data_IF_206439832261
#
_entry.id   IF_206439832261
#
_cell.length_a   1.000
_cell.length_b   1.000
_cell.length_c   1.000
_cell.angle_alpha   90.00
_cell.angle_beta   90.00
_cell.angle_gamma   90.00
#
_symmetry.space_group_name_H-M   'P 1'
#
loop_
_entity.id
_entity.type
_entity.pdbx_description
1 polymer ?
#
# COMPACT_ATOMS: atom_id res chain seq x y z
N UNK A 1 1.56 26.67 33.46
CA UNK A 1 2.13 27.77 32.35
C UNK A 1 3.65 28.05 32.50
N UNK A 2 4.18 27.81 33.90
CA UNK A 2 5.70 27.91 34.28
C UNK A 2 6.11 27.22 33.93
N UNK A 3 5.90 25.97 33.81
CA UNK A 3 6.98 24.01 33.91
C UNK A 3 7.60 24.28 32.12
N UNK A 4 6.62 24.37 31.49
CA UNK A 4 6.45 24.45 29.74
C UNK A 4 7.57 25.35 29.41
N UNK A 5 7.62 26.99 30.11
CA UNK A 5 8.95 27.89 29.27
C UNK A 5 10.37 27.43 30.37
N UNK A 6 10.30 26.83 31.52
CA UNK A 6 11.56 26.44 32.26
C UNK A 6 11.96 25.61 31.51
N UNK A 7 11.55 24.19 30.93
CA UNK A 7 11.79 23.40 30.05
C UNK A 7 12.52 23.59 28.92
N UNK A 8 12.68 24.79 28.44
CA UNK A 8 13.54 25.08 27.39
C UNK A 8 15.11 25.11 27.54
N UNK A 9 15.71 24.90 28.62
CA UNK A 9 16.55 25.11 29.30
C UNK A 9 17.14 23.59 29.51
N UNK A 10 18.03 22.38 29.20
CA UNK A 10 18.28 21.39 30.02
C UNK A 10 18.67 21.25 31.13
N UNK A 11 19.31 22.33 31.94
CA UNK A 11 19.55 22.34 33.37
C UNK A 11 18.60 22.31 34.10
N UNK A 12 17.22 22.98 33.81
CA UNK A 12 16.24 23.08 34.52
C UNK A 12 15.54 21.80 34.36
N UNK A 13 15.63 20.89 32.78
CA UNK A 13 15.24 19.78 33.11
C UNK A 13 15.38 19.02 34.14
N UNK A 14 16.88 18.72 34.12
CA UNK A 14 17.51 17.66 34.91
C UNK A 14 17.01 18.00 36.62
N UNK A 15 17.03 19.58 36.85
CA UNK A 15 16.71 19.48 38.27
C UNK A 15 15.19 19.40 38.48
N UNK A 16 14.46 19.59 37.05
CA UNK A 16 12.82 18.71 37.57
C UNK A 16 11.92 17.64 37.43
N UNK A 17 13.61 17.17 37.17
CA UNK A 17 13.40 15.12 37.03
C UNK A 17 13.37 15.14 38.51
N UNK A 18 14.52 15.27 39.23
CA UNK A 18 14.28 15.37 40.69
C UNK A 18 13.13 15.35 41.74
N UNK A 19 11.97 15.94 40.94
CA UNK A 19 10.65 16.21 41.57
C UNK A 19 9.95 15.44 41.15
N UNK A 20 10.25 14.33 40.18
CA UNK A 20 9.02 13.18 39.58
C UNK A 20 8.19 14.07 39.09
N UNK A 21 7.77 14.84 38.23
CA UNK A 21 6.88 15.64 37.61
C UNK A 21 6.09 14.30 36.72
N UNK A 22 6.76 13.72 36.47
CA UNK A 22 5.85 12.83 34.83
C UNK A 22 4.26 12.07 35.50
N UNK A 23 4.61 11.54 36.89
CA UNK A 23 3.27 10.64 37.36
C UNK A 23 2.15 11.55 37.45
N UNK A 24 2.27 12.84 37.74
CA UNK A 24 1.25 13.93 37.81
C UNK A 24 1.13 14.33 36.63
N UNK A 25 1.64 14.79 35.73
CA UNK A 25 1.77 14.88 34.15
C UNK A 25 0.67 13.94 33.94
N UNK A 26 0.59 12.61 33.81
CA UNK A 26 -0.34 11.59 32.99
C UNK A 26 -1.20 11.47 33.73
N UNK A 27 -1.22 11.64 35.07
CA UNK A 27 -2.10 11.96 35.98
C UNK A 27 -3.24 12.85 35.20
N UNK A 28 -2.75 14.34 35.04
CA UNK A 28 -3.67 15.32 34.22
C UNK A 28 -3.76 15.13 32.47
N UNK A 29 -2.85 14.37 31.79
CA UNK A 29 -3.26 13.92 30.30
C UNK A 29 -4.46 13.14 30.56
N UNK A 30 -4.88 11.95 31.72
CA UNK A 30 -6.44 11.11 32.05
C UNK A 30 -7.36 11.79 31.69
N UNK A 31 -6.98 13.16 32.83
CA UNK A 31 -8.64 13.50 32.70
C UNK A 31 -8.92 15.24 32.35
N UNK A 32 -7.87 15.78 31.71
CA UNK A 32 -8.00 16.88 30.27
C UNK A 32 -8.76 16.52 29.41
N UNK A 33 -9.46 17.11 28.33
CA UNK A 33 -9.40 16.83 26.69
C UNK A 33 -8.22 16.84 25.66
N UNK A 34 -7.95 15.53 25.14
CA UNK A 34 -6.89 15.63 24.91
C UNK A 34 -6.69 16.82 23.39
N UNK A 35 -7.42 17.77 23.05
CA UNK A 35 -7.15 18.78 22.13
C UNK A 35 -6.71 20.03 22.88
N UNK A 36 -6.88 19.66 24.43
CA UNK A 36 -6.55 21.07 25.09
C UNK A 36 -4.99 21.83 24.87
N UNK A 37 -5.16 22.54 25.63
CA UNK A 37 -3.73 23.69 25.69
C UNK A 37 -3.08 22.97 26.82
N UNK A 38 -3.60 22.31 27.96
CA UNK A 38 -2.80 21.80 28.33
C UNK A 38 -2.79 20.10 28.12
N UNK A 39 -3.43 19.72 27.55
CA UNK A 39 -2.47 18.58 26.98
C UNK A 39 -1.19 18.80 25.93
N UNK A 40 -1.40 19.73 25.33
CA UNK A 40 -0.24 20.08 24.58
C UNK A 40 0.71 20.67 25.29
N UNK A 41 1.02 21.24 26.31
CA UNK A 41 2.06 21.62 26.96
C UNK A 41 2.17 20.47 27.96
N UNK A 42 1.30 19.50 28.23
CA UNK A 42 1.92 18.59 29.33
C UNK A 42 2.62 16.94 28.44
N UNK A 43 2.08 17.31 26.80
CA UNK A 43 2.73 16.47 25.74
C UNK A 43 4.56 17.02 25.48
N UNK A 44 4.45 18.42 25.45
CA UNK A 44 5.68 19.28 25.05
C UNK A 44 6.57 19.20 26.46
N UNK A 45 6.29 19.39 27.82
CA UNK A 45 6.84 18.42 28.63
C UNK A 45 7.66 17.08 28.78
N UNK A 46 6.72 16.04 28.35
CA UNK A 46 6.77 14.53 28.40
C UNK A 46 7.70 14.44 26.93
N UNK A 47 7.53 15.05 26.10
CA UNK A 47 8.99 15.17 24.82
C UNK A 47 10.20 15.46 25.01
N UNK A 48 10.29 16.80 26.28
CA UNK A 48 11.31 17.11 26.41
C UNK A 48 12.16 16.21 27.97
N UNK A 49 11.02 15.34 28.45
CA UNK A 49 11.54 15.32 29.65
C UNK A 49 12.25 13.57 29.23
N UNK A 50 11.79 12.63 28.30
CA UNK A 50 12.02 11.53 27.53
C UNK A 50 13.44 11.89 26.84
N UNK A 51 14.20 13.08 26.81
CA UNK A 51 15.27 13.24 26.35
C UNK A 51 16.26 12.81 27.29
N UNK A 52 15.62 12.40 28.32
CA UNK A 52 16.88 11.53 29.75
C UNK A 52 16.13 9.89 29.86
N UNK A 53 17.26 9.71 30.51
CA UNK A 53 16.99 7.86 30.53
C UNK A 53 15.97 7.71 31.62
N UNK A 54 15.92 8.76 33.05
CA UNK A 54 15.43 9.18 34.28
C UNK A 54 14.00 9.18 33.79
N UNK A 55 13.54 9.83 33.00
CA UNK A 55 12.77 10.49 32.64
C UNK A 55 12.03 9.44 31.36
N UNK A 56 12.22 8.72 30.38
CA UNK A 56 12.00 7.26 29.63
C UNK A 56 11.51 6.46 30.73
N UNK A 57 12.48 6.18 31.76
CA UNK A 57 12.41 4.92 32.51
C UNK A 57 10.95 4.98 33.36
N UNK A 58 10.74 6.47 34.13
CA UNK A 58 9.59 7.02 34.89
C UNK A 58 8.16 6.57 33.77
N UNK A 59 7.86 7.42 32.64
CA UNK A 59 7.16 7.74 31.60
C UNK A 59 6.87 5.93 31.75
N UNK A 60 7.74 5.00 31.66
CA UNK A 60 7.25 3.39 30.66
C UNK A 60 6.86 2.95 31.84
N UNK A 61 7.58 2.97 33.38
CA UNK A 61 6.63 2.40 34.46
C UNK A 61 5.45 2.71 34.89
N UNK A 62 5.14 3.89 34.96
CA UNK A 62 4.10 4.71 35.39
C UNK A 62 2.81 4.18 34.30
N UNK A 63 1.85 3.44 35.57
CA UNK A 63 0.31 3.11 34.58
C UNK A 63 -0.57 4.13 34.12
N UNK A 64 -0.34 3.74 32.50
CA UNK A 64 -0.93 3.88 31.69
C UNK A 64 -0.09 5.41 30.86
N UNK A 65 0.60 5.68 31.33
CA UNK A 65 2.29 6.80 30.88
C UNK A 65 2.33 6.53 29.57
N UNK A 66 2.28 5.43 28.58
CA UNK A 66 2.11 4.91 27.44
C UNK A 66 0.88 5.12 26.63
N UNK A 67 -0.19 4.99 27.37
CA UNK A 67 -1.39 4.56 26.86
C UNK A 67 -1.65 6.31 26.84
N UNK A 68 -1.50 7.51 27.97
CA UNK A 68 -1.87 8.92 27.84
C UNK A 68 -1.31 9.38 26.57
N UNK A 69 0.05 9.41 25.96
CA UNK A 69 0.56 9.77 25.17
C UNK A 69 -0.42 9.18 23.73
N UNK A 70 -0.41 7.99 23.48
CA UNK A 70 -1.23 7.54 22.56
C UNK A 70 -2.19 8.31 22.18
N UNK A 71 -3.31 8.36 23.60
CA UNK A 71 -4.25 9.42 23.50
C UNK A 71 -4.12 10.33 22.67
N UNK A 72 -2.86 10.90 23.49
CA UNK A 72 -3.32 12.36 22.80
C UNK A 72 -2.89 12.58 21.21
N UNK A 73 -1.97 11.21 21.11
CA UNK A 73 -1.08 11.23 19.63
C UNK A 73 -2.14 10.99 18.61
N UNK A 74 -3.50 10.56 19.12
CA UNK A 74 -5.05 10.04 18.00
C UNK A 74 -5.93 11.26 18.80
N UNK A 75 -6.45 11.94 19.68
CA UNK A 75 -7.16 12.91 19.76
C UNK A 75 -6.81 14.45 20.01
N UNK A 76 -5.75 14.65 20.11
CA UNK A 76 -5.17 15.75 20.53
C UNK A 76 -4.94 16.85 19.36
N UNK A 77 -4.97 18.02 19.69
CA UNK A 77 -4.74 19.47 18.57
C UNK A 77 -3.38 18.86 18.17
N UNK A 78 -2.90 19.48 16.81
CA UNK A 78 -2.19 18.90 15.58
C UNK A 78 -0.53 19.27 15.97
N UNK A 79 -0.41 19.95 17.30
CA UNK A 79 0.58 20.57 17.85
C UNK A 79 1.14 19.49 19.14
N UNK A 80 -0.11 19.21 19.50
CA UNK A 80 0.29 18.07 20.85
C UNK A 80 0.07 16.54 20.41
N UNK A 81 -0.49 16.39 18.51
CA UNK A 81 -0.09 15.23 18.32
C UNK A 81 1.16 15.17 17.70
N UNK A 82 2.00 16.12 17.42
CA UNK A 82 3.32 16.55 16.84
C UNK A 82 4.46 16.43 18.09
N UNK A 83 4.13 16.74 19.32
CA UNK A 83 4.75 16.44 21.03
C UNK A 83 4.55 15.24 20.95
N UNK A 84 3.27 14.40 20.99
CA UNK A 84 2.92 12.82 21.34
C UNK A 84 4.03 11.88 20.54
N UNK A 85 3.20 12.10 19.04
CA UNK A 85 4.61 11.44 18.34
C UNK A 85 6.00 11.47 18.62
N UNK A 86 6.77 12.88 18.61
CA UNK A 86 8.28 13.46 19.40
C UNK A 86 8.52 12.47 19.98
N UNK A 87 7.14 12.33 21.29
CA UNK A 87 8.04 11.41 22.68
C UNK A 87 8.33 10.20 22.54
N UNK A 88 7.13 9.51 22.02
CA UNK A 88 7.05 7.89 21.58
C UNK A 88 8.44 7.78 20.14
N UNK A 89 8.92 8.26 19.45
CA UNK A 89 9.96 8.22 18.66
C UNK A 89 11.36 8.24 19.40
N UNK A 90 11.23 9.38 20.34
CA UNK A 90 12.71 9.51 20.97
C UNK A 90 12.89 8.28 22.17
N UNK A 91 11.60 7.67 22.80
CA UNK A 91 11.67 6.25 23.51
C UNK A 91 12.11 5.31 22.58
N UNK A 92 11.79 5.03 21.39
CA UNK A 92 12.22 4.22 20.31
C UNK A 92 13.51 4.38 19.33
N UNK A 93 13.81 5.52 19.44
CA UNK A 93 15.37 5.85 19.35
C UNK A 93 16.17 5.50 20.44
N UNK A 94 15.97 5.66 21.67
CA UNK A 94 16.82 5.42 22.31
C UNK A 94 17.34 4.21 22.65
N UNK A 95 16.45 3.37 22.55
CA UNK A 95 15.89 1.59 22.69
C UNK A 95 14.74 1.25 22.09
N UNK A 96 15.36 0.89 20.93
CA UNK A 96 13.75 -0.14 20.33
C UNK A 96 12.91 -1.21 20.83
N UNK A 97 13.84 -2.02 21.41
CA UNK A 97 13.52 -3.19 22.04
C UNK A 97 13.31 -3.32 23.42
N UNK A 98 13.32 -2.19 23.66
CA UNK A 98 12.90 -1.32 25.04
C UNK A 98 11.59 -1.06 24.95
N UNK A 99 11.21 -0.24 24.24
CA UNK A 99 10.45 0.69 24.02
C UNK A 99 9.45 0.17 22.97
N UNK A 100 9.53 -0.83 22.32
CA UNK A 100 8.86 -1.14 20.81
C UNK A 100 7.72 -2.06 21.10
N UNK A 101 7.58 -3.03 22.31
CA UNK A 101 6.72 -3.44 22.29
C UNK A 101 5.59 -2.88 23.63
N UNK A 102 5.91 -2.34 24.28
CA UNK A 102 4.72 -1.07 25.15
C UNK A 102 4.00 -0.44 24.37
N UNK A 103 4.26 0.55 23.51
CA UNK A 103 3.75 1.50 22.45
C UNK A 103 3.27 0.72 21.36
N UNK A 104 3.13 -0.49 20.84
CA UNK A 104 2.56 -1.56 20.14
C UNK A 104 1.05 -2.01 21.02
N UNK A 105 1.74 -2.02 22.38
CA UNK A 105 0.77 -3.22 22.88
C UNK A 105 -0.52 -1.83 23.44
N UNK A 106 -0.75 -0.41 23.25
CA UNK A 106 -1.41 0.76 23.64
C UNK A 106 -1.78 0.59 22.31
N UNK A 107 -1.82 0.11 21.02
CA UNK A 107 -2.20 0.18 20.11
C UNK A 107 -2.04 1.31 19.08
N UNK A 108 -1.05 2.41 18.60
CA UNK A 108 -0.54 3.22 18.47
C UNK A 108 -0.41 3.52 16.89
N UNK A 109 -1.15 2.05 16.02
CA UNK A 109 -0.57 2.37 14.72
C UNK A 109 -1.72 2.75 14.08
N UNK A 110 -3.02 2.73 14.58
CA UNK A 110 -4.08 3.61 13.60
C UNK A 110 -3.64 5.15 13.22
N UNK A 111 -3.70 4.99 14.53
CA UNK A 111 -3.24 6.93 14.73
C UNK A 111 -2.17 6.98 14.63
N UNK A 112 -1.12 6.86 13.92
CA UNK A 112 0.09 7.06 13.39
C UNK A 112 -0.07 7.17 11.65
N UNK A 113 -0.58 6.22 11.38
CA UNK A 113 -1.11 6.15 10.02
C UNK A 113 -1.49 7.03 9.24
N UNK A 114 -3.06 7.79 10.20
CA UNK A 114 -3.76 8.96 9.80
C UNK A 114 -2.64 10.31 10.00
N UNK A 115 -2.07 9.68 10.83
CA UNK A 115 -1.18 11.19 11.53
C UNK A 115 0.53 11.22 9.60
N UNK A 116 0.55 10.03 9.19
CA UNK A 116 1.41 10.61 7.95
C UNK A 116 0.26 10.96 7.31
N UNK A 117 -0.93 11.23 7.11
CA UNK A 117 -1.24 11.80 6.28
C UNK A 117 -1.96 13.37 6.37
N UNK A 118 -2.67 13.30 8.00
CA UNK A 118 -3.20 14.83 8.43
C UNK A 118 -2.38 15.21 9.37
N UNK A 119 -1.28 14.89 9.49
CA UNK A 119 -0.23 15.67 10.26
C UNK A 119 0.57 16.72 9.65
N UNK A 120 0.92 17.90 10.97
CA UNK A 120 1.90 18.82 10.03
C UNK A 120 3.18 18.15 8.96
N UNK A 121 4.14 19.07 8.55
CA UNK A 121 5.02 18.26 7.69
C UNK A 121 6.18 17.66 9.07
N UNK A 122 6.13 18.21 9.68
CA UNK A 122 7.37 17.45 10.57
C UNK A 122 6.89 16.44 11.67
N UNK A 123 5.34 16.60 11.72
CA UNK A 123 4.68 15.01 12.78
C UNK A 123 4.79 13.69 11.75
N UNK A 124 4.28 14.00 10.20
CA UNK A 124 4.08 13.45 9.21
C UNK A 124 5.58 12.50 9.18
N UNK A 125 6.64 13.40 9.03
CA UNK A 125 7.76 12.86 8.70
C UNK A 125 8.37 11.81 10.40
N UNK A 126 7.71 12.26 11.61
CA UNK A 126 8.27 11.57 12.62
C UNK A 126 7.43 10.21 12.75
N UNK A 127 6.13 10.23 12.19
CA UNK A 127 4.99 9.19 12.07
C UNK A 127 5.77 7.86 11.33
N UNK A 128 6.20 8.05 10.05
CA UNK A 128 6.75 7.95 9.05
C UNK A 128 8.00 7.01 9.40
N UNK A 129 8.93 7.75 10.50
CA UNK A 129 10.15 7.09 11.32
C UNK A 129 9.85 5.97 12.19
N UNK A 130 8.66 6.41 13.61
CA UNK A 130 8.02 5.95 14.43
C UNK A 130 7.29 4.58 14.02
N UNK A 131 7.06 4.68 12.62
CA UNK A 131 6.53 3.15 11.77
C UNK A 131 7.85 2.33 11.38
N UNK A 132 8.31 2.93 10.76
CA UNK A 132 9.95 1.71 10.54
C UNK A 132 10.36 1.41 11.91
N UNK A 133 10.33 1.77 12.80
CA UNK A 133 11.15 1.09 14.11
C UNK A 133 10.40 0.32 14.21
N UNK A 134 9.03 0.60 14.85
CA UNK A 134 8.05 0.02 15.42
C UNK A 134 7.59 -1.30 14.24
N UNK A 135 8.21 -1.73 13.50
CA UNK A 135 7.96 -2.49 11.95
C UNK A 135 9.27 -3.73 12.71
N UNK A 136 8.16 -4.93 12.62
CA UNK A 136 9.41 -6.36 12.68
C UNK A 136 10.42 -6.37 11.70
N UNK A 137 11.90 -6.21 12.38
CA UNK A 137 12.98 -6.62 11.43
C UNK A 137 12.78 -8.52 10.58
N UNK A 138 12.05 -9.04 10.65
CA UNK A 138 12.07 -10.52 10.76
C UNK A 138 11.12 -10.41 9.26
N UNK A 139 11.34 -9.68 8.22
CA UNK A 139 11.10 -9.94 7.28
C UNK A 139 11.50 -8.75 6.38
N UNK A 140 13.28 -8.49 6.50
CA UNK A 140 13.76 -8.36 5.27
C UNK A 140 12.80 -8.04 4.02
N UNK A 141 12.20 -6.56 3.78
CA UNK A 141 11.59 -6.30 2.70
C UNK A 141 13.13 -6.17 2.02
N UNK A 142 12.78 -7.70 1.48
CA UNK A 142 14.20 -7.68 -0.36
C UNK A 142 13.69 -5.93 -0.84
N UNK A 143 14.31 -5.14 -0.79
CA UNK A 143 14.27 -4.18 -1.93
C UNK A 143 14.50 -5.06 -2.90
N UNK A 144 13.44 -5.04 -3.65
CA UNK A 144 13.88 -5.83 -4.64
C UNK A 144 14.73 -5.26 -5.95
N UNK A 145 15.74 -5.61 -5.92
CA UNK A 145 16.27 -5.22 -6.81
C UNK A 145 16.06 -4.58 -7.87
N UNK A 146 16.08 -3.09 -8.79
CA UNK A 146 15.38 -2.91 -9.73
C UNK A 146 15.49 -3.50 -11.27
N UNK A 147 16.91 -4.75 -11.12
CA UNK A 147 16.42 -6.03 -12.11
C UNK A 147 15.87 -6.68 -11.97
N UNK A 148 15.31 -7.22 -10.65
CA UNK A 148 14.48 -8.00 -10.08
C UNK A 148 12.78 -8.01 -10.69
N UNK A 149 12.90 -6.44 -10.94
CA UNK A 149 11.16 -5.85 -11.31
C UNK A 149 11.55 -5.45 -12.65
N UNK A 150 12.50 -5.51 -13.56
CA UNK A 150 13.11 -5.34 -14.52
C UNK A 150 12.81 -7.05 -15.35
N UNK A 151 13.24 -7.93 -14.90
CA UNK A 151 13.49 -9.27 -14.81
C UNK A 151 11.64 -10.35 -14.99
N UNK A 152 11.36 -9.45 -14.03
CA UNK A 152 9.91 -10.13 -14.11
C UNK A 152 9.03 -9.37 -15.05
N UNK A 153 9.28 -7.86 -15.37
CA UNK A 153 8.90 -7.25 -16.27
C UNK A 153 8.88 -7.87 -17.70
N UNK A 154 10.11 -8.16 -17.90
CA UNK A 154 10.29 -8.55 -19.06
C UNK A 154 10.02 -10.23 -19.59
N UNK A 155 9.77 -11.23 -18.24
CA UNK A 155 9.02 -12.61 -18.13
C UNK A 155 7.51 -12.16 -18.42
N UNK A 156 6.83 -11.25 -18.58
CA UNK A 156 5.37 -10.60 -18.78
C UNK A 156 5.64 -10.38 -20.32
N UNK A 157 6.43 -9.56 -20.93
CA UNK A 157 5.94 -9.14 -21.54
C UNK A 157 6.72 -10.54 -23.19
N UNK A 158 7.79 -11.33 -22.48
CA UNK A 158 7.90 -12.36 -23.44
C UNK A 158 6.88 -13.81 -22.92
N UNK A 159 6.18 -13.48 -22.04
CA UNK A 159 4.74 -14.42 -22.31
C UNK A 159 3.58 -14.10 -22.71
N UNK A 160 3.70 -12.61 -23.01
CA UNK A 160 2.62 -11.82 -23.85
C UNK A 160 2.84 -12.22 -25.37
N UNK A 161 3.74 -12.24 -25.89
CA UNK A 161 4.03 -12.61 -26.86
C UNK A 161 3.96 -14.13 -27.75
N UNK A 162 3.64 -14.97 -26.46
CA UNK A 162 3.55 -16.25 -27.00
C UNK A 162 1.97 -16.67 -27.69
N UNK A 163 1.33 -15.94 -28.64
CA UNK A 163 0.20 -16.16 -28.91
C UNK A 163 0.29 -17.25 -30.16
N UNK A 164 1.45 -18.64 -29.75
CA UNK A 164 1.88 -19.32 -30.72
C UNK A 164 -0.07 -20.41 -30.90
N UNK A 165 -0.57 -20.67 -29.84
CA UNK A 165 -2.21 -21.08 -29.80
C UNK A 165 -3.24 -20.55 -31.41
N UNK A 166 -2.62 -19.42 -31.62
CA UNK A 166 -3.66 -18.55 -32.75
C UNK A 166 -3.10 -19.14 -33.93
N UNK A 167 -1.65 -19.17 -34.12
CA UNK A 167 -1.18 -19.65 -34.92
C UNK A 167 -1.57 -21.31 -35.70
N UNK A 168 -1.62 -22.46 -35.03
CA UNK A 168 -2.02 -23.53 -35.01
C UNK A 168 -3.18 -23.68 -35.66
N UNK A 169 -4.47 -22.84 -34.84
CA UNK A 169 -5.73 -22.68 -35.26
C UNK A 169 -5.49 -22.23 -36.24
N UNK A 170 -5.38 -21.21 -36.98
CA UNK A 170 -5.34 -20.55 -38.06
C UNK A 170 -4.96 -21.26 -39.31
N UNK A 171 -3.58 -22.14 -39.21
CA UNK A 171 -3.08 -23.14 -40.01
C UNK A 171 -3.88 -24.08 -40.56
N UNK A 172 -4.64 -24.80 -39.22
CA UNK A 172 -5.82 -25.77 -39.53
C UNK A 172 -6.68 -25.05 -40.34
N UNK A 173 -7.30 -24.47 -40.28
CA UNK A 173 -8.45 -23.69 -40.89
C UNK A 173 -8.04 -23.48 -42.37
N UNK A 174 -6.76 -22.78 -42.79
CA UNK A 174 -6.19 -22.62 -44.38
C UNK A 174 -6.58 -23.92 -44.42
N UNK A 175 -5.42 -25.05 -43.70
CA UNK A 175 -5.66 -26.16 -44.46
C UNK A 175 -6.87 -27.08 -44.85
N UNK A 176 -7.98 -26.95 -43.75
CA UNK A 176 -9.64 -27.58 -44.21
C UNK A 176 -9.79 -26.97 -45.38
N UNK A 177 -9.99 -25.07 -45.73
CA UNK A 177 -10.16 -24.54 -46.48
C UNK A 177 -10.07 -25.12 -48.14
N UNK A 178 -8.69 -25.38 -48.24
CA UNK A 178 -7.49 -25.92 -48.78
C UNK A 178 -8.94 -27.13 -49.70
N UNK A 179 -8.59 -28.00 -48.52
CA UNK A 179 -8.91 -29.79 -49.14
C UNK A 179 -10.54 -29.30 -49.42
N UNK A 180 -11.74 -28.92 -48.71
CA UNK A 180 -12.55 -28.92 -48.88
C UNK A 180 -12.58 -28.23 -50.67
N UNK A 181 -12.06 -27.16 -50.80
CA UNK A 181 -11.76 -26.50 -52.49
C UNK A 181 -11.86 -27.71 -53.49
N UNK A 182 -10.34 -28.56 -52.94
CA UNK A 182 -10.01 -29.57 -54.06
C UNK A 182 -10.84 -30.91 -53.97
N UNK A 183 -11.53 -31.14 -52.90
CA UNK A 183 -12.78 -32.26 -52.95
C UNK A 183 -14.14 -31.52 -54.24
N UNK A 184 -14.35 -30.22 -53.81
CA UNK A 184 -15.31 -29.67 -54.35
C UNK A 184 -14.68 -29.68 -56.20
N UNK A 185 -13.66 -29.33 -56.32
CA UNK A 185 -13.10 -29.15 -58.27
C UNK A 185 -13.30 -30.61 -58.40
N UNK A 186 -12.85 -31.52 -57.85
CA UNK A 186 -12.89 -32.94 -58.31
C UNK A 186 -14.22 -33.54 -58.76
N UNK A 187 -15.49 -33.48 -57.73
CA UNK A 187 -16.97 -33.73 -57.65
C UNK A 187 -17.27 -32.84 -58.76
N UNK A 188 -17.14 -31.98 -59.19
CA UNK A 188 -17.58 -30.96 -60.51
C UNK A 188 -17.00 -31.73 -61.56
N UNK A 189 -15.52 -32.07 -61.55
CA UNK A 189 -15.06 -32.61 -62.74
C UNK A 189 -15.49 -34.07 -63.33
N UNK A 190 -16.07 -34.61 -62.11
CA UNK A 190 -16.30 -35.83 -62.44
C UNK A 190 -17.69 -36.07 -62.77
N UNK A 191 -18.67 -35.30 -61.94
CA UNK A 191 -20.05 -34.80 -62.78
C UNK A 191 -20.09 -34.17 -63.93
N UNK A 192 -19.41 -33.32 -65.00
CA UNK A 192 -19.11 -32.88 -66.19
C UNK A 192 -18.48 -34.12 -66.82
N UNK A 193 -17.91 -35.00 -66.54
CA UNK A 193 -17.32 -36.33 -66.90
C UNK A 193 -18.55 -37.18 -67.74
N UNK A 194 -19.15 -37.15 -66.62
CA UNK A 194 -20.36 -38.06 -66.54
C UNK A 194 -21.76 -37.29 -67.53
N UNK A 195 -21.61 -36.18 -67.73
CA UNK A 195 -22.27 -35.76 -69.27
C UNK A 195 -21.76 -35.37 -69.97
N UNK A 196 -21.14 -36.78 -70.73
CA UNK A 196 -20.59 -36.40 -72.17
C UNK A 196 -21.89 -36.40 -73.15
N UNK A 197 -22.51 -35.34 -73.81
CA UNK A 197 -23.64 -35.80 -74.37
C UNK A 197 -23.65 -36.88 -75.73
N UNK A 198 -24.12 -37.98 -75.45
CA UNK A 198 -24.52 -38.54 -76.01
C UNK A 198 -25.04 -37.62 -77.75
N UNK A 199 -24.81 -38.30 -78.96
CA UNK A 199 -24.70 -37.69 -80.43
C UNK A 199 -26.19 -37.32 -80.44
N UNK A 200 -27.30 -37.38 -79.63
CA UNK A 200 -28.57 -37.90 -80.38
C UNK A 200 -30.14 -37.48 -80.22
N UNK A 201 -29.40 -35.87 -78.94
CA UNK A 201 -30.72 -35.30 -78.93
C UNK A 201 -30.99 -33.94 -79.58
N UNK A 202 -31.88 -33.58 -79.98
CA UNK A 202 -32.26 -32.52 -80.87
C UNK A 202 -32.85 -31.50 -80.36
N UNK A 203 -32.21 -30.03 -80.59
CA UNK A 203 -32.73 -29.09 -79.73
C UNK A 203 -34.30 -28.62 -79.89
N UNK A 204 -35.43 -28.79 -78.83
CA UNK A 204 -36.52 -27.86 -78.68
C UNK A 204 -36.22 -26.54 -77.75
N UNK A 205 -36.56 -25.79 -78.35
CA UNK A 205 -37.32 -24.52 -77.82
C UNK A 205 -36.98 -23.29 -76.86
N UNK A 206 -36.28 -21.92 -77.08
CA UNK A 206 -36.98 -20.44 -76.61
C UNK A 206 -37.47 -20.87 -75.81
N UNK A 207 -36.97 -20.19 -74.64
CA UNK A 207 -38.11 -19.40 -73.91
C UNK A 207 -37.42 -18.35 -73.20
N UNK A 208 -38.07 -16.55 -73.43
CA UNK A 208 -37.33 -15.50 -73.25
C UNK A 208 -37.82 -14.94 -71.85
N UNK A 209 -37.02 -14.81 -70.17
CA UNK A 209 -37.85 -14.06 -69.36
C UNK A 209 -36.47 -13.13 -68.96
N UNK A 210 -36.47 -11.80 -68.98
CA UNK A 210 -36.48 -10.83 -68.30
C UNK A 210 -36.06 -10.54 -66.81
N UNK A 211 -35.07 -9.98 -66.58
CA UNK A 211 -34.73 -9.55 -65.56
C UNK A 211 -35.65 -8.44 -64.70
N UNK A 212 -35.52 -8.68 -63.24
CA UNK A 212 -36.52 -7.26 -62.43
C UNK A 212 -35.53 -7.45 -61.28
N UNK A 213 -34.58 -6.35 -60.85
CA UNK A 213 -34.16 -5.91 -60.55
C UNK A 213 -34.97 -5.11 -59.08
N UNK A 214 -35.14 -5.22 -57.69
CA UNK A 214 -35.48 -4.30 -57.08
C UNK A 214 -34.26 -4.35 -55.77
#
# INVERSE_FOLDING_TARGET
MALSNLSTHSDNLEIMLKTNPIPSIVSLLKTCKKSSKIAEKCCALIESLVCFHEGRTVLTSEQGGILAVVEVLENGSLQSREYAVGALLTLCQSDRFKYREPILGEGVIPGLLELTVQGTPKSQSRAQALLRLLRNATYPRSELQPDTLENIVCNIISQIDADEQSGKAKKMLAEMVQVSMEQSLRQLQQRALVCTPTPNDLPISSCTSEVSSK
#
